data_IF_747650386313
#
_entry.id   IF_747650386313
#
_cell.length_a   1.000
_cell.length_b   1.000
_cell.length_c   1.000
_cell.angle_alpha   90.00
_cell.angle_beta   90.00
_cell.angle_gamma   90.00
#
_symmetry.space_group_name_H-M   'P 1'
#
loop_
_entity.id
_entity.type
_entity.pdbx_description
1 polymer ?
#
# COMPACT_ATOMS: atom_id res chain seq x y z
N UNK A 1 -4.73 4.22 14.43
CA UNK A 1 -4.90 3.99 12.27
C UNK A 1 -4.19 2.84 12.17
N UNK A 2 -4.56 2.09 11.00
CA UNK A 2 -3.97 0.91 10.81
C UNK A 2 -3.64 1.47 9.10
N UNK A 3 -2.70 1.43 8.19
CA UNK A 3 -2.56 1.31 6.91
C UNK A 3 -2.42 0.10 6.26
N UNK A 4 -3.25 -0.45 4.99
CA UNK A 4 -2.89 -1.85 4.56
C UNK A 4 -3.05 -1.55 3.02
N UNK A 5 -1.86 -2.08 2.14
CA UNK A 5 -2.04 -2.46 0.59
C UNK A 5 -1.63 -3.77 0.88
N UNK A 6 -2.58 -4.32 -0.11
CA UNK A 6 -2.38 -5.74 -0.84
C UNK A 6 -2.89 -5.76 -2.25
N UNK A 7 -1.54 -6.24 -2.89
CA UNK A 7 -1.62 -7.07 -4.17
C UNK A 7 -2.38 -8.41 -4.58
N UNK A 8 -3.14 -8.54 -5.28
CA UNK A 8 -3.83 -10.12 -5.32
C UNK A 8 -3.02 -10.72 -6.68
N UNK A 9 -3.35 -11.97 -7.14
CA UNK A 9 -2.88 -12.96 -7.99
C UNK A 9 -3.29 -12.33 -9.57
N UNK A 10 -4.33 -11.51 -9.60
CA UNK A 10 -4.96 -11.16 -11.09
C UNK A 10 -4.10 -9.21 -10.44
N UNK A 11 -3.40 -8.64 -11.23
CA UNK A 11 -2.87 -7.76 -11.64
C UNK A 11 -3.55 -6.15 -11.57
N UNK A 12 -4.95 -6.79 -11.91
CA UNK A 12 -6.33 -6.24 -11.77
C UNK A 12 -6.68 -5.67 -10.43
N UNK A 13 -6.64 -6.32 -9.39
CA UNK A 13 -7.53 -6.34 -7.95
C UNK A 13 -6.54 -6.16 -7.57
N UNK A 14 -6.38 -5.02 -6.28
CA UNK A 14 -5.46 -4.40 -5.47
C UNK A 14 -6.00 -3.76 -4.55
N UNK A 15 -5.95 -3.85 -3.47
CA UNK A 15 -6.67 -3.38 -2.17
C UNK A 15 -6.06 -2.56 -1.46
N UNK A 16 -6.65 -1.46 -1.00
CA UNK A 16 -6.23 -0.69 -0.02
C UNK A 16 -7.30 -0.12 1.02
N UNK A 17 -6.53 -0.68 2.59
CA UNK A 17 -7.38 -0.40 3.82
C UNK A 17 -7.26 0.61 4.27
N UNK A 18 -7.71 1.23 5.29
CA UNK A 18 -7.74 2.11 5.58
C UNK A 18 -8.28 1.84 7.05
N UNK A 19 -7.96 1.54 8.02
CA UNK A 19 -8.57 1.69 9.06
C UNK A 19 -8.52 2.67 10.41
N UNK A 20 -9.65 3.66 10.35
CA UNK A 20 -9.60 4.58 11.92
C UNK A 20 -10.39 4.23 12.73
N UNK A 21 -9.99 3.97 14.33
CA UNK A 21 -11.05 3.28 15.57
C UNK A 21 -11.96 2.05 14.78
N UNK A 22 -13.03 2.41 14.93
CA UNK A 22 -13.69 1.58 13.93
C UNK A 22 -14.38 1.71 12.90
N UNK A 23 -13.99 2.32 11.98
CA UNK A 23 -14.68 2.23 10.43
C UNK A 23 -13.33 1.74 9.48
N UNK A 24 -13.39 0.81 9.17
CA UNK A 24 -12.69 0.67 7.57
C UNK A 24 -12.84 0.81 6.44
N UNK A 25 -12.44 1.55 5.59
CA UNK A 25 -11.87 1.78 4.40
C UNK A 25 -11.77 1.15 3.21
N UNK A 26 -12.55 -0.09 2.71
CA UNK A 26 -11.98 -0.31 1.41
C UNK A 26 -11.78 0.10 0.41
N UNK A 27 -10.86 0.45 -0.28
CA UNK A 27 -10.60 1.12 -1.66
C UNK A 27 -10.44 0.14 -2.89
N UNK A 28 -11.80 -0.07 -3.35
CA UNK A 28 -11.56 -0.68 -4.88
C UNK A 28 -11.39 0.57 -5.67
N UNK A 29 -9.97 0.46 -6.37
CA UNK A 29 -10.22 1.26 -7.68
C UNK A 29 -9.64 0.78 -8.42
N UNK A 30 -10.04 1.44 -9.82
CA UNK A 30 -9.24 0.97 -11.01
C UNK A 30 -7.68 1.16 -11.38
N UNK A 31 -7.52 0.08 -10.73
CA UNK A 31 -5.90 0.02 -10.93
C UNK A 31 -4.91 0.34 -12.46
N UNK A 32 -3.95 1.18 -12.29
CA UNK A 32 -3.20 1.26 -13.43
C UNK A 32 -2.61 -0.22 -13.43
N UNK A 33 -2.42 -1.53 -14.41
CA UNK A 33 -1.65 -2.47 -14.70
C UNK A 33 -0.28 -2.27 -15.08
N UNK A 34 0.49 -2.42 -14.70
CA UNK A 34 2.10 -2.15 -15.23
C UNK A 34 2.47 -0.80 -14.89
N UNK A 35 1.77 -0.32 -13.60
CA UNK A 35 2.28 1.16 -13.11
C UNK A 35 2.45 1.04 -11.67
N UNK A 36 2.45 2.96 -11.14
CA UNK A 36 2.79 2.77 -9.80
C UNK A 36 0.94 3.93 -9.76
N UNK A 37 0.35 2.65 -8.09
CA UNK A 37 -0.24 2.86 -7.47
C UNK A 37 -0.38 3.69 -6.44
N UNK A 38 -0.35 4.54 -6.21
CA UNK A 38 -0.23 5.70 -4.64
C UNK A 38 -1.58 6.66 -4.21
N UNK A 39 -1.33 5.66 -2.92
CA UNK A 39 -2.43 7.15 -1.66
C UNK A 39 -2.07 7.71 -0.86
N UNK A 40 -2.21 8.94 -1.13
CA UNK A 40 -1.66 9.95 0.16
C UNK A 40 -2.24 10.76 0.74
N UNK A 41 -1.95 10.81 1.99
CA UNK A 41 -2.79 11.30 2.93
C UNK A 41 -2.89 13.25 2.94
N UNK A 42 -3.90 13.23 3.37
CA UNK A 42 -4.27 14.66 3.19
C UNK A 42 -3.74 15.04 4.39
N UNK A 43 -3.07 16.03 4.50
CA UNK A 43 -2.63 16.98 5.62
C UNK A 43 -3.79 18.54 5.64
N UNK A 44 -4.57 18.57 6.57
CA UNK A 44 -5.58 19.34 6.86
C UNK A 44 -6.82 19.37 7.81
N UNK A 45 -7.73 20.88 8.73
CA UNK A 45 -8.49 20.40 9.31
C UNK A 45 -9.78 19.99 8.43
N UNK A 46 -9.46 20.02 6.90
CA UNK A 46 -10.76 19.28 6.10
C UNK A 46 -10.46 18.17 5.94
N UNK A 47 -9.57 16.82 6.33
CA UNK A 47 -9.47 15.75 6.59
C UNK A 47 -11.10 15.14 6.33
N UNK A 48 -11.84 15.00 5.37
CA UNK A 48 -12.85 14.42 5.31
C UNK A 48 -12.65 13.06 5.91
N UNK A 49 -13.87 12.55 6.04
CA UNK A 49 -14.27 11.10 6.12
C UNK A 49 -13.40 10.14 5.47
N UNK A 50 -12.55 10.62 3.93
CA UNK A 50 -11.44 9.83 3.37
C UNK A 50 -10.33 10.53 3.35
N UNK A 51 -9.35 10.19 4.20
CA UNK A 51 -7.67 11.18 4.53
C UNK A 51 -6.98 10.68 3.00
N UNK A 52 -7.64 10.15 2.17
CA UNK A 52 -6.65 9.64 1.07
C UNK A 52 -6.64 10.13 0.02
N UNK A 53 -6.00 10.81 -0.80
CA UNK A 53 -5.84 10.66 -2.34
C UNK A 53 -5.26 9.58 -3.25
N UNK A 54 -5.74 9.29 -3.92
CA UNK A 54 -5.50 7.88 -4.69
C UNK A 54 -5.00 8.76 -6.40
N UNK A 55 -4.02 8.48 -6.85
CA UNK A 55 -3.53 8.55 -8.06
C UNK A 55 -2.76 7.44 -8.88
N UNK A 56 -2.99 7.20 -9.91
CA UNK A 56 -1.91 6.59 -10.75
C UNK A 56 -1.12 6.88 -11.69
N UNK A 57 -0.21 6.10 -11.71
CA UNK A 57 0.91 6.51 -12.81
C UNK A 57 1.02 5.37 -13.65
N UNK A 58 0.54 5.26 -15.12
CA UNK A 58 1.61 4.49 -15.83
C UNK A 58 3.01 5.03 -15.97
N UNK A 59 3.90 4.22 -16.00
CA UNK A 59 5.23 4.18 -15.98
C UNK A 59 5.94 3.66 -17.33
N UNK A 60 5.85 4.07 -18.67
CA UNK A 60 6.35 3.59 -19.63
C UNK A 60 7.65 4.26 -20.39
N UNK A 61 8.02 5.66 -20.09
CA UNK A 61 9.01 7.00 -20.40
C UNK A 61 9.87 7.34 -19.11
N UNK A 62 10.77 7.79 -19.40
CA UNK A 62 11.30 8.63 -18.43
C UNK A 62 10.38 10.15 -18.29
N UNK A 63 9.39 10.97 -18.85
CA UNK A 63 8.52 12.04 -18.91
C UNK A 63 8.06 11.19 -17.56
N UNK A 64 7.53 10.16 -17.70
CA UNK A 64 6.32 9.22 -16.72
C UNK A 64 6.86 9.23 -15.09
N UNK A 65 8.12 9.24 -15.00
CA UNK A 65 9.11 8.91 -13.99
C UNK A 65 9.60 9.71 -13.34
N UNK A 66 9.40 11.26 -14.28
CA UNK A 66 9.51 12.80 -14.03
C UNK A 66 8.21 13.16 -13.50
N UNK A 67 7.28 12.89 -14.04
CA UNK A 67 6.18 12.81 -13.17
C UNK A 67 5.04 12.81 -12.46
N UNK A 68 5.95 11.29 -11.52
CA UNK A 68 5.75 10.59 -10.59
C UNK A 68 6.39 11.47 -9.74
N UNK A 69 7.83 11.94 -9.66
CA UNK A 69 8.77 12.08 -8.83
C UNK A 69 8.40 13.11 -8.62
N UNK A 70 7.52 14.38 -9.44
CA UNK A 70 7.40 15.88 -9.50
C UNK A 70 5.52 15.11 -8.21
N UNK A 71 4.99 15.04 -8.47
CA UNK A 71 3.95 14.65 -7.58
C UNK A 71 4.44 14.30 -6.03
N UNK A 72 5.86 12.94 -6.36
CA UNK A 72 6.09 12.33 -4.69
C UNK A 72 6.64 13.98 -4.02
N UNK A 73 7.35 14.82 -4.82
CA UNK A 73 8.22 15.86 -4.26
C UNK A 73 6.76 16.71 -3.59
N UNK A 74 5.59 17.03 -4.52
CA UNK A 74 4.59 17.90 -4.02
C UNK A 74 4.09 17.76 -2.88
N UNK A 75 3.88 15.98 -2.55
CA UNK A 75 3.44 15.42 -1.15
C UNK A 75 4.23 16.39 0.35
N UNK A 76 2.90 17.01 1.15
CA UNK A 76 3.79 17.60 2.34
C UNK A 76 4.65 16.74 3.39
N UNK A 77 5.72 16.95 3.79
CA UNK A 77 6.12 16.54 4.95
C UNK A 77 4.91 15.61 5.87
N UNK A 78 5.57 14.23 6.52
CA UNK A 78 4.52 13.86 7.92
C UNK A 78 3.70 13.70 6.75
N UNK A 79 3.00 13.86 5.19
CA UNK A 79 1.80 12.66 4.45
C UNK A 79 2.39 11.65 4.72
N UNK A 80 1.20 10.51 5.06
CA UNK A 80 1.04 8.92 5.18
C UNK A 80 1.37 8.91 3.62
N UNK A 81 1.69 8.11 2.81
CA UNK A 81 1.80 7.52 1.57
C UNK A 81 1.93 5.60 1.37
N UNK A 82 1.06 5.22 0.95
CA UNK A 82 1.24 4.00 0.65
C UNK A 82 1.40 4.19 -0.91
N UNK A 83 2.01 2.73 -1.63
CA UNK A 83 1.72 2.71 -3.29
C UNK A 83 2.57 1.47 -3.27
N UNK A 84 1.87 1.04 -4.21
CA UNK A 84 1.69 -0.15 -4.85
C UNK A 84 2.32 0.00 -6.61
N UNK A 85 2.71 -1.51 -6.90
CA UNK A 85 3.17 -1.53 -8.09
C UNK A 85 2.59 -2.72 -8.07
N UNK A 86 1.65 -2.89 -9.72
CA UNK A 86 0.68 -4.15 -9.61
C UNK A 86 1.28 -4.89 -11.06
N UNK A 87 2.09 -5.94 -11.00
CA UNK A 87 2.84 -6.57 -12.18
C UNK A 87 4.42 -5.97 -12.50
N UNK A 88 4.23 -6.20 -13.82
CA UNK A 88 6.07 -5.77 -14.24
C UNK A 88 5.57 -3.62 -14.41
N UNK A 89 7.08 -3.12 -13.98
CA UNK A 89 7.11 -1.87 -14.49
C UNK A 89 7.99 -1.88 -15.26
N UNK A 90 7.33 -1.56 -16.31
CA UNK A 90 8.33 -1.63 -17.80
C UNK A 90 9.36 -0.49 -17.86
N UNK A 91 9.23 0.41 -17.32
CA UNK A 91 10.17 1.80 -17.26
C UNK A 91 11.25 1.84 -15.74
N UNK A 92 12.47 1.50 -16.12
CA UNK A 92 13.04 1.99 -14.28
C UNK A 92 13.70 3.15 -14.73
N UNK A 93 13.84 3.88 -13.72
CA UNK A 93 14.68 5.25 -13.79
C UNK A 93 14.94 5.60 -12.39
N UNK A 94 15.88 5.98 -11.90
CA UNK A 94 16.72 6.52 -10.85
C UNK A 94 15.61 7.52 -9.79
N UNK A 95 14.98 8.40 -11.06
CA UNK A 95 13.77 9.32 -10.38
C UNK A 95 12.62 8.43 -9.65
N UNK A 96 12.62 7.54 -9.85
CA UNK A 96 11.22 6.36 -9.27
C UNK A 96 12.15 5.72 -7.98
N UNK A 97 13.14 5.45 -8.33
CA UNK A 97 14.25 5.13 -6.57
C UNK A 97 14.18 6.26 -6.07
N UNK A 98 14.60 7.74 -6.19
CA UNK A 98 14.99 8.68 -5.78
C UNK A 98 13.01 9.57 -5.28
N UNK A 99 12.01 8.54 -5.33
CA UNK A 99 11.32 9.28 -5.34
C UNK A 99 10.25 8.43 -3.99
N UNK A 100 10.85 6.86 -3.97
CA UNK A 100 10.22 5.82 -3.00
C UNK A 100 11.40 6.28 -1.89
N UNK A 101 12.34 6.91 -1.63
CA UNK A 101 13.08 7.20 -1.18
C UNK A 101 12.84 8.69 -0.05
N UNK A 102 12.15 9.25 -0.64
CA UNK A 102 11.62 10.59 -0.48
C UNK A 102 10.11 10.35 0.70
N UNK A 103 9.93 8.80 0.42
CA UNK A 103 8.89 8.04 1.76
C UNK A 103 9.40 7.47 2.94
N UNK A 104 10.88 7.24 2.38
CA UNK A 104 11.54 5.98 3.12
C UNK A 104 11.86 4.94 2.75
N UNK A 105 11.26 4.13 1.21
CA UNK A 105 11.52 3.38 0.87
C UNK A 105 13.09 2.76 0.94
N UNK A 106 13.81 1.64 1.19
CA UNK A 106 15.05 1.13 1.31
C UNK A 106 15.88 0.78 -0.19
N UNK A 107 16.73 1.24 -0.46
CA UNK A 107 17.46 1.07 -1.47
C UNK A 107 17.64 -0.20 -2.02
N UNK A 108 17.60 -1.08 -1.36
CA UNK A 108 17.93 -2.40 -2.09
C UNK A 108 16.59 -3.38 -2.51
N UNK A 109 15.75 -2.87 -1.70
CA UNK A 109 13.91 -2.88 -2.35
C UNK A 109 13.74 -2.53 -3.58
N UNK A 110 13.97 -1.29 -3.78
CA UNK A 110 13.62 -0.57 -4.83
C UNK A 110 14.45 -0.87 -6.01
N UNK A 111 15.82 -1.33 -5.69
CA UNK A 111 16.87 -1.58 -6.79
C UNK A 111 16.46 -3.27 -7.19
N UNK A 112 16.12 -3.89 -6.26
CA UNK A 112 15.59 -5.05 -7.02
C UNK A 112 13.99 -4.89 -7.81
N UNK A 113 13.04 -3.61 -8.05
CA UNK A 113 12.31 -3.57 -8.86
C UNK A 113 12.82 -3.71 -9.99
N UNK A 114 12.52 -5.28 -10.58
CA UNK A 114 12.87 -5.99 -11.85
C UNK A 114 12.10 -6.22 -12.88
N UNK A 115 12.15 -6.49 -14.14
CA UNK A 115 11.32 -6.56 -15.57
C UNK A 115 10.53 -8.18 -14.87
N UNK A 116 11.29 -9.14 -14.20
CA UNK A 116 10.60 -10.61 -13.73
C UNK A 116 9.70 -9.71 -12.55
N UNK A 117 8.61 -9.44 -12.91
CA UNK A 117 7.29 -9.61 -12.13
C UNK A 117 7.39 -9.80 -11.03
N UNK A 118 7.55 -8.16 -9.83
CA UNK A 118 6.66 -9.00 -8.76
C UNK A 118 6.17 -7.16 -8.37
N UNK A 119 5.07 -7.68 -7.70
CA UNK A 119 4.50 -6.99 -7.09
C UNK A 119 4.99 -6.44 -6.18
N UNK A 120 5.14 -4.71 -5.49
CA UNK A 120 5.64 -3.90 -4.84
C UNK A 120 4.63 -3.45 -3.79
N UNK A 121 4.86 -3.40 -3.07
CA UNK A 121 3.81 -2.76 -1.34
C UNK A 121 4.88 -2.02 -0.38
N UNK A 122 4.67 -0.57 -0.55
CA UNK A 122 5.27 0.45 0.22
C UNK A 122 4.45 1.36 1.06
N UNK A 123 4.67 1.32 2.64
CA UNK A 123 3.91 2.42 3.29
C UNK A 123 4.61 2.97 4.20
N UNK A 124 4.44 4.25 3.79
CA UNK A 124 5.83 5.11 4.57
C UNK A 124 5.32 7.00 5.28
N UNK A 125 5.70 7.65 5.31
CA UNK A 125 5.58 8.80 4.82
C UNK A 125 6.31 9.82 4.82
N UNK A 126 5.64 11.29 4.33
CA UNK A 126 7.08 11.74 3.17
C UNK A 126 7.97 12.60 4.15
N UNK A 127 9.20 12.71 3.73
CA UNK A 127 10.58 12.64 5.11
C UNK A 127 10.99 11.66 6.09
N UNK A 128 9.80 10.40 5.43
CA UNK A 128 10.48 9.65 6.85
C UNK A 128 12.34 8.89 6.50
N UNK A 129 12.70 8.68 7.37
CA UNK A 129 14.60 8.00 7.12
C UNK A 129 14.05 6.92 6.19
N UNK A 130 14.86 7.17 5.17
CA UNK A 130 15.47 6.03 4.32
C UNK A 130 15.85 4.45 4.79
N UNK A 131 14.78 3.70 3.86
CA UNK A 131 15.10 1.94 4.58
C UNK A 131 14.02 2.13 5.88
N UNK A 132 13.46 2.84 6.49
CA UNK A 132 12.28 2.24 7.52
C UNK A 132 10.89 2.50 7.13
N UNK A 133 10.38 2.87 5.99
CA UNK A 133 9.35 2.25 5.55
C UNK A 133 9.04 1.15 5.54
N UNK A 134 8.05 0.53 5.61
CA UNK A 134 7.59 -1.06 5.81
C UNK A 134 7.11 -0.87 3.94
N UNK A 135 7.74 -2.30 3.75
CA UNK A 135 7.70 -2.89 2.13
C UNK A 135 7.83 -4.36 2.14
N UNK A 136 7.03 -4.54 0.95
CA UNK A 136 7.33 -6.06 0.70
C UNK A 136 7.64 -6.11 -0.98
N UNK A 137 8.18 -7.01 -1.63
CA UNK A 137 8.07 -7.71 -2.75
C UNK A 137 7.61 -8.67 -2.72
N UNK A 138 7.49 -9.15 -4.45
CA UNK A 138 7.11 -10.58 -4.19
C UNK A 138 5.79 -10.85 -5.49
N UNK A 139 5.68 -12.04 -5.68
CA UNK A 139 4.11 -12.15 -6.50
C UNK A 139 3.16 -12.68 -5.61
N UNK A 140 1.92 -12.63 -6.30
CA UNK A 140 1.24 -13.57 -5.38
C UNK A 140 0.95 -15.01 -5.82
N UNK A 141 1.79 -15.79 -6.71
CA UNK A 141 2.16 -16.83 -6.70
C UNK A 141 2.62 -17.78 -5.71
N UNK A 142 2.14 -18.28 -4.73
CA UNK A 142 2.39 -19.11 -3.97
C UNK A 142 0.93 -19.35 -2.95
N UNK A 143 0.12 -20.49 -3.50
CA UNK A 143 -1.08 -21.18 -2.47
C UNK A 143 -0.77 -20.70 -1.04
N UNK A 144 -1.85 -20.04 -1.11
CA UNK A 144 -2.96 -19.61 0.21
C UNK A 144 -2.85 -17.85 0.56
N UNK A 145 -3.85 -16.93 -0.29
CA UNK A 145 -4.12 -15.89 -0.10
C UNK A 145 -3.60 -15.23 -1.28
N UNK A 146 -2.62 -15.54 -2.56
CA UNK A 146 -1.70 -15.36 -3.51
C UNK A 146 -1.42 -13.95 -3.85
N UNK A 147 -0.84 -12.77 -2.29
CA UNK A 147 -0.63 -11.92 -2.94
C UNK A 147 0.28 -11.02 -2.13
N UNK A 148 1.13 -9.93 -1.98
CA UNK A 148 1.97 -9.08 -1.17
C UNK A 148 0.97 -8.38 -0.41
N UNK A 149 1.31 -8.05 1.14
CA UNK A 149 0.98 -7.61 1.75
C UNK A 149 1.41 -6.52 2.66
N UNK A 150 1.79 -5.18 2.92
CA UNK A 150 2.12 -4.30 3.97
C UNK A 150 0.93 -3.67 4.62
N UNK A 151 1.41 -3.46 5.99
CA UNK A 151 0.42 -2.87 7.00
C UNK A 151 1.77 -1.76 7.68
N UNK A 152 0.82 -0.67 8.21
CA UNK A 152 1.61 0.11 9.11
C UNK A 152 0.60 0.43 10.40
N UNK A 153 0.45 0.57 11.40
CA UNK A 153 0.14 1.16 12.48
C UNK A 153 0.52 2.65 12.73
N UNK A 154 -0.57 3.77 12.56
CA UNK A 154 0.46 5.22 12.93
C UNK A 154 -0.18 5.36 14.43
N UNK A 155 -1.00 4.67 15.43
CA UNK A 155 -0.87 5.25 16.94
C UNK A 155 -1.04 3.94 17.62
N UNK A 156 -0.31 3.95 18.72
CA UNK A 156 0.03 3.59 19.92
C UNK A 156 -1.38 2.65 20.69
N UNK A 157 -2.50 3.02 20.43
CA UNK A 157 -3.61 2.60 20.50
C UNK A 157 -3.87 1.23 20.35
N UNK A 158 -3.44 0.18 20.78
CA UNK A 158 -4.05 -1.28 20.35
C UNK A 158 -5.43 -1.73 21.32
N UNK A 159 -6.14 -1.10 20.17
CA UNK A 159 -7.56 -1.04 20.99
C UNK A 159 -8.48 -2.30 20.02
N UNK A 160 -8.87 -3.26 21.46
CA UNK A 160 -10.00 -3.57 20.94
C UNK A 160 -10.88 -4.23 19.44
N UNK A 161 -10.04 -5.31 18.59
CA UNK A 161 -10.79 -5.80 17.43
C UNK A 161 -12.39 -6.29 17.17
N UNK A 162 -12.47 -7.09 18.70
CA UNK A 162 -13.94 -7.36 19.02
C UNK A 162 -15.12 -6.67 18.05
N UNK A 163 -15.86 -6.44 17.61
CA UNK A 163 -17.12 -6.05 17.28
C UNK A 163 -16.72 -4.78 15.93
N UNK A 164 -15.49 -5.17 15.35
CA UNK A 164 -15.37 -3.89 14.14
C UNK A 164 -16.47 -4.55 12.78
N UNK A 165 -16.77 -4.09 12.10
CA UNK A 165 -17.13 -3.98 10.57
C UNK A 165 -16.65 -3.44 9.24
N UNK A 166 -15.81 -4.33 8.12
CA UNK A 166 -15.61 -3.25 6.98
C UNK A 166 -16.72 -3.05 6.30
N UNK A 167 -16.70 -2.04 5.51
CA UNK A 167 -17.67 -1.53 4.87
C UNK A 167 -17.33 -1.23 3.77
N UNK A 168 -17.81 -1.41 2.33
CA UNK A 168 -17.49 -2.01 1.06
C UNK A 168 -17.99 -0.01 0.27
N UNK A 169 -17.01 1.02 -0.05
CA UNK A 169 -17.24 1.94 -0.15
C UNK A 169 -17.63 2.07 -1.47
N UNK A 170 -17.55 1.55 -2.47
CA UNK A 170 -18.55 1.47 -3.68
C UNK A 170 -19.97 1.38 -3.70
N UNK A 171 -20.24 0.60 -2.87
CA UNK A 171 -22.04 0.31 -2.34
C UNK A 171 -22.27 0.43 -1.28
N UNK A 172 -21.64 0.72 0.19
CA UNK A 172 -21.54 1.08 1.36
C UNK A 172 -22.01 -0.37 1.59
N UNK A 173 -21.91 -1.50 1.63
CA UNK A 173 -22.22 -2.68 2.66
C UNK A 173 -21.49 -3.24 2.86
N UNK A 174 -21.75 -3.61 4.50
CA UNK A 174 -20.85 -4.27 4.81
C UNK A 174 -20.49 -5.47 4.45
N UNK A 175 -19.11 -6.00 5.29
CA UNK A 175 -18.46 -6.83 4.40
C UNK A 175 -17.84 -8.19 5.26
N UNK A 176 -18.10 -7.83 6.70
CA UNK A 176 -17.92 -9.03 7.52
C UNK A 176 -16.95 -7.99 8.92
N UNK A 177 -16.88 -8.35 10.36
CA UNK A 177 -16.25 -8.43 11.14
C UNK A 177 -14.53 -8.07 11.34
N UNK A 178 -13.78 -7.35 11.68
CA UNK A 178 -12.06 -7.25 11.34
C UNK A 178 -11.94 -8.67 12.35
N UNK A 179 -12.52 -8.79 13.15
CA UNK A 179 -12.50 -9.80 14.00
C UNK A 179 -12.48 -11.38 13.61
N UNK A 180 -13.27 -11.25 12.27
CA UNK A 180 -13.21 -12.42 11.26
C UNK A 180 -12.17 -12.47 10.59
N UNK A 181 -11.72 -11.40 9.84
CA UNK A 181 -10.49 -11.22 8.79
C UNK A 181 -9.51 -11.81 10.15
N UNK A 182 -9.28 -11.01 10.97
CA UNK A 182 -8.36 -11.08 12.07
C UNK A 182 -7.67 -12.24 12.37
N UNK A 183 -9.10 -13.42 12.66
CA UNK A 183 -8.74 -14.82 12.98
C UNK A 183 -8.27 -15.26 11.93
N UNK A 184 -8.80 -15.35 11.00
CA UNK A 184 -8.58 -16.20 9.65
C UNK A 184 -7.38 -15.93 8.97
N UNK A 185 -6.64 -14.63 9.38
CA UNK A 185 -5.38 -14.40 8.42
C UNK A 185 -4.31 -14.47 9.29
N UNK A 186 -4.16 -14.04 10.63
CA UNK A 186 -2.97 -13.77 11.63
C UNK A 186 -3.14 -14.89 12.28
N UNK A 187 -3.91 -16.23 12.40
CA UNK A 187 -3.43 -17.45 13.11
C UNK A 187 -2.48 -18.44 12.13
N UNK A 188 -2.55 -18.12 10.85
CA UNK A 188 -2.14 -18.84 9.82
C UNK A 188 -0.81 -18.27 9.62
N UNK A 189 -0.48 -16.64 9.68
CA UNK A 189 1.05 -16.14 9.34
C UNK A 189 1.68 -16.19 10.23
N UNK A 190 1.13 -16.11 11.75
CA UNK A 190 1.97 -16.31 12.89
C UNK A 190 2.58 -17.26 12.98
N UNK A 191 1.47 -18.63 12.64
CA UNK A 191 2.25 -20.26 12.84
C UNK A 191 3.16 -20.49 12.04
N UNK A 192 3.44 -19.87 10.85
CA UNK A 192 4.01 -20.36 9.58
C UNK A 192 5.74 -19.50 9.24
N UNK A 193 5.87 -18.50 10.46
CA UNK A 193 7.01 -17.81 10.27
C UNK A 193 7.86 -18.35 11.76
N UNK A 194 7.86 -19.29 12.08
CA UNK A 194 9.02 -20.11 13.15
C UNK A 194 10.10 -20.85 12.76
N UNK A 195 9.70 -21.26 11.39
CA UNK A 195 10.71 -21.43 10.87
C UNK A 195 11.27 -21.22 9.38
N UNK A 196 11.98 -20.01 9.24
CA UNK A 196 13.12 -20.16 7.76
C UNK A 196 14.04 -18.55 7.97
#
# INVERSE_FOLDING_TARGET
MTIKIRSEETCTESKFFYHNQDVTYNYHLDMVDNGINIWTSIHGKNAGLLPFVFQSFQISSEEDAISFYKYVKLIGTGCYVAILISGNLPYHSKRITKAMKLVGGGSKSIETLSDSNPNFCLIGYKGQKIGSARQAIGDADIEEEGGISVWMMTTKNRCLFKNRILINLRNKTPLGTISQLYKKHIKKEMTNNIYL
#
